data_IF_417478073102
#
_entry.id   IF_417478073102
#
_cell.length_a   1.000
_cell.length_b   1.000
_cell.length_c   1.000
_cell.angle_alpha   90.00
_cell.angle_beta   90.00
_cell.angle_gamma   90.00
#
_symmetry.space_group_name_H-M   'P 1'
#
loop_
_entity.id
_entity.type
_entity.pdbx_description
1 polymer ?
#
# COMPACT_ATOMS: atom_id res chain seq x y z
N UNK A 1 6.51 -2.49 -1.36
CA UNK A 1 6.30 -1.26 -2.79
C UNK A 1 6.94 -0.09 -1.33
N UNK A 2 7.19 0.77 -1.84
CA UNK A 2 7.84 2.26 -1.14
C UNK A 2 6.28 3.06 -0.97
N UNK A 3 6.59 3.65 0.38
CA UNK A 3 4.92 4.23 0.59
C UNK A 3 4.45 5.50 -0.11
N UNK A 4 5.90 6.23 -0.92
CA UNK A 4 6.03 6.99 -2.08
C UNK A 4 5.13 6.90 -3.16
N UNK A 5 5.50 5.14 -3.41
CA UNK A 5 5.08 4.68 -4.69
C UNK A 5 3.19 4.39 -4.77
N UNK A 6 3.15 3.60 -3.35
CA UNK A 6 1.42 3.69 -2.87
C UNK A 6 0.67 4.54 -2.58
N UNK A 7 1.31 5.68 -2.53
CA UNK A 7 0.73 7.24 -2.30
C UNK A 7 0.63 7.89 -3.76
N UNK A 8 1.53 7.94 -4.40
CA UNK A 8 0.92 8.04 -5.60
C UNK A 8 -0.17 7.66 -6.44
N UNK A 9 0.12 6.05 -6.31
CA UNK A 9 -1.44 5.59 -6.89
C UNK A 9 -2.45 5.63 -6.18
N UNK A 10 -2.84 5.48 -5.09
CA UNK A 10 -3.98 6.21 -4.55
C UNK A 10 -4.28 7.45 -4.27
N UNK A 11 -3.32 8.51 -5.08
CA UNK A 11 -3.77 9.68 -5.23
C UNK A 11 -4.77 9.81 -6.50
N UNK A 12 -4.81 9.02 -7.63
CA UNK A 12 -5.42 8.66 -8.90
C UNK A 12 -6.77 8.83 -8.29
N UNK A 13 -7.35 8.31 -7.12
CA UNK A 13 -8.39 7.61 -7.01
C UNK A 13 -8.93 8.20 -5.48
N UNK A 14 -8.36 9.14 -4.57
CA UNK A 14 -8.60 9.58 -3.55
C UNK A 14 -7.45 10.99 -3.47
N UNK A 15 -8.86 12.45 -2.60
CA UNK A 15 -7.71 13.25 -1.92
C UNK A 15 -6.57 12.52 -1.24
N UNK A 16 -5.86 13.85 -1.25
CA UNK A 16 -4.90 13.85 -0.92
C UNK A 16 -4.91 13.60 1.35
N UNK A 17 -5.97 13.90 1.32
CA UNK A 17 -6.12 13.52 3.21
C UNK A 17 -6.79 12.48 3.45
N UNK A 18 -7.49 11.81 2.05
CA UNK A 18 -7.87 10.27 2.13
C UNK A 18 -7.06 9.41 1.87
N UNK A 19 -5.89 9.63 0.76
CA UNK A 19 -4.89 8.94 1.29
C UNK A 19 -3.89 8.62 2.25
N UNK A 20 -4.15 9.76 2.66
CA UNK A 20 -3.39 10.30 4.40
C UNK A 20 -3.83 9.18 5.13
N UNK A 21 -5.41 9.19 5.41
CA UNK A 21 -5.76 8.33 6.30
C UNK A 21 -5.44 7.14 6.32
N UNK A 22 -5.78 6.57 4.39
CA UNK A 22 -5.60 4.85 3.74
C UNK A 22 -3.93 4.83 4.71
N UNK A 23 -3.03 5.73 4.16
CA UNK A 23 -1.85 5.04 4.49
C UNK A 23 -1.04 5.03 5.82
N UNK A 24 -1.98 5.74 6.69
CA UNK A 24 -2.52 5.20 8.25
C UNK A 24 -2.99 4.04 8.99
N UNK A 25 -3.18 3.57 8.30
CA UNK A 25 -4.63 2.02 7.99
C UNK A 25 -5.92 2.37 8.97
N UNK A 26 -6.04 4.63 8.78
CA UNK A 26 -7.29 4.31 9.48
C UNK A 26 -8.39 4.22 8.64
N UNK A 27 -8.11 4.70 6.89
CA UNK A 27 -9.44 3.84 6.53
C UNK A 27 -9.21 3.06 5.47
N UNK A 28 -9.63 2.08 4.82
CA UNK A 28 -8.87 0.71 3.38
C UNK A 28 -9.86 1.30 2.46
N UNK A 29 -9.17 1.50 1.46
CA UNK A 29 -9.63 1.90 -0.33
C UNK A 29 -11.04 0.99 -0.18
N UNK A 30 -11.77 1.59 -0.87
CA UNK A 30 -12.98 0.67 -1.92
C UNK A 30 -12.53 -0.98 -2.59
N UNK A 31 -13.27 -1.20 -2.62
CA UNK A 31 -13.17 -2.83 -3.07
C UNK A 31 -12.55 -2.97 -4.45
N UNK A 32 -13.10 -1.88 -5.26
CA UNK A 32 -12.63 -1.71 -6.53
C UNK A 32 -10.96 -1.19 -6.68
N UNK A 33 -11.01 -0.23 -5.57
CA UNK A 33 -9.45 0.03 -6.12
C UNK A 33 -8.69 -1.21 -5.39
N UNK A 34 -9.15 -1.77 -4.30
CA UNK A 34 -8.29 -2.87 -3.79
C UNK A 34 -7.64 -3.83 -4.94
N UNK A 35 -8.77 -4.40 -5.84
CA UNK A 35 -8.51 -5.50 -6.70
C UNK A 35 -8.03 -4.92 -7.93
N UNK A 36 -8.36 -3.36 -8.23
CA UNK A 36 -6.66 -2.78 -9.25
C UNK A 36 -5.72 -2.31 -8.84
N UNK A 37 -5.22 -2.20 -7.51
CA UNK A 37 -3.84 -2.36 -7.27
C UNK A 37 -3.51 -3.79 -7.10
N UNK A 38 -4.10 -4.84 -6.55
CA UNK A 38 -3.75 -6.35 -6.90
C UNK A 38 -3.51 -6.80 -8.11
N UNK A 39 -4.11 -6.08 -8.89
CA UNK A 39 -4.07 -6.42 -10.22
C UNK A 39 -2.43 -6.19 -10.91
N UNK A 40 -2.49 -4.70 -11.05
CA UNK A 40 -1.78 -4.28 -11.50
C UNK A 40 -0.43 -3.79 -10.88
N UNK A 41 -0.52 -3.59 -9.36
CA UNK A 41 0.58 -2.66 -8.78
C UNK A 41 1.09 -3.80 -7.50
N UNK A 42 0.84 -5.47 -7.61
CA UNK A 42 1.30 -6.03 -6.65
C UNK A 42 1.26 -5.58 -5.47
N UNK A 43 0.12 -5.23 -5.17
CA UNK A 43 -0.67 -5.03 -4.00
C UNK A 43 -1.55 -5.98 -3.35
N UNK A 44 -1.29 -6.73 -2.38
CA UNK A 44 -1.93 -8.30 -2.15
C UNK A 44 -3.31 -7.35 -0.89
N UNK A 45 -4.54 -8.28 -1.61
CA UNK A 45 -5.89 -8.18 -0.94
C UNK A 45 -5.57 -7.78 0.90
N UNK A 46 -4.73 -8.48 1.39
CA UNK A 46 -4.07 -8.63 2.75
C UNK A 46 -3.26 -7.60 3.43
N UNK A 47 -2.78 -6.66 2.68
CA UNK A 47 -1.85 -5.52 2.90
C UNK A 47 -3.22 -4.88 3.69
N UNK A 48 -4.04 -4.28 2.73
CA UNK A 48 -5.48 -3.83 3.45
C UNK A 48 -5.41 -3.57 5.25
N UNK A 49 -4.84 -4.96 5.16
CA UNK A 49 -5.19 -5.58 7.22
C UNK A 49 -4.34 -5.00 7.97
N UNK A 50 -3.24 -4.74 7.41
CA UNK A 50 -2.42 -3.81 7.76
C UNK A 50 -1.40 -3.21 7.01
N UNK A 51 -1.96 -2.10 6.71
CA UNK A 51 -1.04 -1.52 5.28
C UNK A 51 0.15 -0.80 5.83
N UNK A 52 0.13 -0.37 7.32
CA UNK A 52 1.62 0.11 7.52
C UNK A 52 2.65 -0.91 7.54
N UNK A 53 2.02 -2.06 8.43
CA UNK A 53 3.53 -3.45 8.14
C UNK A 53 3.29 -3.26 7.08
N UNK A 54 2.63 -3.53 6.13
CA UNK A 54 3.19 -4.03 4.45
C UNK A 54 3.77 -2.92 3.85
N UNK A 55 4.22 -1.71 4.10
CA UNK A 55 4.49 -0.17 4.02
C UNK A 55 5.96 -0.44 4.62
N UNK A 56 6.29 -1.10 6.18
CA UNK A 56 7.28 -0.39 6.83
C UNK A 56 8.22 -2.29 6.72
N UNK A 57 7.23 -3.63 5.86
CA UNK A 57 8.19 -4.70 5.83
C UNK A 57 8.75 -4.55 4.18
N UNK A 58 8.77 -4.27 3.50
CA UNK A 58 9.07 -3.38 2.63
C UNK A 58 10.40 -2.58 2.50
N UNK A 59 10.71 -2.12 3.45
CA UNK A 59 11.55 -1.38 3.88
C UNK A 59 12.87 -1.82 4.68
N UNK A 60 12.47 -3.20 4.84
CA UNK A 60 13.14 -4.28 5.13
C UNK A 60 13.31 -5.26 4.95
N UNK A 61 13.28 -5.58 3.66
CA UNK A 61 13.67 -6.76 2.22
C UNK A 61 14.95 -6.34 1.49
N UNK A 62 15.87 -5.59 1.96
CA UNK A 62 16.82 -5.25 2.02
C UNK A 62 18.21 -5.81 2.64
N UNK A 63 18.05 -6.97 3.37
CA UNK A 63 19.18 -7.85 4.03
C UNK A 63 18.70 -9.23 4.62
N UNK A 64 18.55 -10.10 3.69
CA UNK A 64 18.56 -11.32 3.83
C UNK A 64 19.57 -11.77 2.61
N UNK A 65 20.62 -12.42 2.94
CA UNK A 65 22.04 -12.81 2.34
C UNK A 65 21.51 -13.80 1.60
N UNK A 66 22.34 -13.65 0.53
CA UNK A 66 22.91 -14.71 -0.79
C UNK A 66 24.02 -15.90 0.18
N UNK A 67 23.46 -16.72 0.43
CA UNK A 67 24.70 -17.90 1.10
C UNK A 67 24.38 -18.66 -0.54
#
# INVERSE_FOLDING_TARGET
>A
MKRENLKQLLLKHYSVAGVNMILRGERKPSYEVMFQLSEKNNVPFTAWKDITSFISNDTKSVEVAQV
#
